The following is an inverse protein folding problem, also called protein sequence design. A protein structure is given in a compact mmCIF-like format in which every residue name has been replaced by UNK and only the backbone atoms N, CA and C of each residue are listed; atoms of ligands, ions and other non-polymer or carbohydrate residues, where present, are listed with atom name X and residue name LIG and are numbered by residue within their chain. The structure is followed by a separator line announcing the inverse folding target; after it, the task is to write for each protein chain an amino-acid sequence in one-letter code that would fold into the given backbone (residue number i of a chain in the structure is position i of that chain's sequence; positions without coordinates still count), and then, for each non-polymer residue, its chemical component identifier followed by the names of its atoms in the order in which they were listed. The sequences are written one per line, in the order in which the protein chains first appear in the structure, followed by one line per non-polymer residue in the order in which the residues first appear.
data_IF_274253718621
#
_entry.id   IF_274253718621
#
_cell.length_a   1.000
_cell.length_b   1.000
_cell.length_c   1.000
_cell.angle_alpha   90.00
_cell.angle_beta   90.00
_cell.angle_gamma   90.00
#
_symmetry.space_group_name_H-M   'P 1'
#
loop_
_entity.id
_entity.type
_entity.pdbx_description
1 polymer ?
#
# COMPACT_ATOMS: atom_id res chain seq x y z
N UNK A 1 -11.49 20.46 7.37
CA UNK A 1 -10.79 19.43 6.94
C UNK A 1 -11.00 18.94 5.73
N UNK A 2 -10.11 18.72 4.55
CA UNK A 2 -10.24 18.63 3.16
C UNK A 2 -9.62 17.05 2.79
N UNK A 3 -10.32 16.37 2.02
CA UNK A 3 -9.68 14.70 1.71
C UNK A 3 -8.62 15.09 0.26
N UNK A 4 -7.72 14.68 1.03
CA UNK A 4 -6.28 14.72 -0.15
C UNK A 4 -6.38 13.95 -0.98
N UNK A 5 -6.58 12.67 -0.39
CA UNK A 5 -6.49 11.20 -1.18
C UNK A 5 -7.55 10.19 -1.39
N UNK A 6 -8.12 10.04 -2.67
CA UNK A 6 -9.81 9.06 -2.52
C UNK A 6 -9.03 7.46 -3.09
N UNK A 7 -9.45 6.43 -2.07
CA UNK A 7 -9.16 5.57 -2.76
C UNK A 7 -10.28 4.92 -3.76
N UNK A 8 -10.15 4.68 -4.65
CA UNK A 8 -11.06 4.50 -5.93
C UNK A 8 -12.16 3.17 -5.02
N UNK A 9 -11.75 2.09 -4.38
CA UNK A 9 -12.80 1.09 -4.16
C UNK A 9 -12.71 0.97 -2.89
N UNK A 10 -13.74 1.79 -2.17
CA UNK A 10 -14.46 1.36 -1.03
C UNK A 10 -14.79 0.41 -0.13
N UNK A 11 -15.34 -1.06 -1.63
CA UNK A 11 -15.81 -2.23 -1.00
C UNK A 11 -15.05 -3.18 0.10
N UNK A 12 -13.43 -2.82 0.01
CA UNK A 12 -12.40 -3.72 0.59
C UNK A 12 -12.28 -2.70 1.73
N UNK A 13 -11.98 -3.37 3.15
CA UNK A 13 -11.52 -2.58 4.43
C UNK A 13 -9.64 -2.83 4.24
N UNK A 14 -9.29 -1.44 4.71
CA UNK A 14 -7.93 -1.35 5.30
C UNK A 14 -7.21 -2.07 5.70
N UNK A 15 -5.77 -3.09 5.14
CA UNK A 15 -5.30 -3.94 6.41
C UNK A 15 -4.59 -3.30 6.68
N UNK A 16 -3.48 -2.35 6.35
CA UNK A 16 -2.38 -1.59 6.77
C UNK A 16 -2.18 -0.61 5.77
N UNK A 17 -1.31 0.69 6.43
CA UNK A 17 -0.57 1.66 5.74
C UNK A 17 0.36 2.34 6.42
N UNK A 18 1.04 2.51 5.48
CA UNK A 18 2.90 3.37 6.02
C UNK A 18 2.84 4.57 5.23
N UNK A 19 3.28 5.60 6.03
CA UNK A 19 3.95 6.81 5.17
C UNK A 19 5.24 6.57 4.75
N UNK A 20 5.82 6.91 4.19
CA UNK A 20 8.01 6.92 3.90
C UNK A 20 7.80 8.21 4.61
N UNK A 21 8.98 8.00 5.15
CA UNK A 21 9.59 9.30 6.32
C UNK A 21 10.07 10.27 5.53
N UNK A 22 10.06 10.59 4.60
CA UNK A 22 10.22 11.78 3.88
C UNK A 22 9.33 12.47 3.50
N UNK A 23 7.75 12.02 3.62
CA UNK A 23 5.96 12.29 3.63
C UNK A 23 5.70 12.43 2.19
N UNK A 24 7.00 11.75 0.92
CA UNK A 24 6.65 12.15 -0.22
C UNK A 24 5.41 10.75 -0.33
N UNK A 25 5.52 9.92 0.13
CA UNK A 25 4.90 8.48 -0.20
C UNK A 25 3.68 8.01 1.25
N UNK A 26 2.76 7.53 0.33
CA UNK A 26 1.73 6.48 0.97
C UNK A 26 1.39 5.55 0.24
N UNK A 27 1.64 4.22 1.26
CA UNK A 27 1.19 3.19 1.01
C UNK A 27 -0.12 2.67 1.41
N UNK A 28 -1.12 1.81 1.01
CA UNK A 28 -2.25 1.29 1.53
C UNK A 28 -2.10 -0.16 1.14
N UNK A 29 -2.13 -1.45 2.05
CA UNK A 29 -2.79 -2.36 2.18
C UNK A 29 -3.68 -2.46 2.03
N UNK A 30 -4.80 -3.65 1.51
CA UNK A 30 -6.37 -4.00 1.34
C UNK A 30 -6.74 -5.19 1.08
N UNK A 31 -7.58 -5.79 2.02
CA UNK A 31 -8.00 -7.07 2.37
C UNK A 31 -8.14 -7.38 0.66
N UNK A 32 -8.20 -6.70 -0.12
CA UNK A 32 -8.74 -7.28 -1.85
C UNK A 32 -7.28 -6.18 -2.82
N UNK A 33 -7.26 -6.87 -3.97
CA UNK A 33 -6.87 -5.59 -4.96
C UNK A 33 -5.11 -5.19 -4.45
N UNK A 34 -4.72 -4.14 -5.30
CA UNK A 34 -2.94 -4.41 -5.39
C UNK A 34 -2.97 -3.54 -3.73
N UNK A 35 -1.47 -3.18 -3.29
CA UNK A 35 -0.74 -2.56 -2.45
C UNK A 35 -0.23 -1.61 -3.99
N UNK A 36 -1.25 0.05 -3.23
CA UNK A 36 -1.27 0.50 -3.29
C UNK A 36 -0.06 2.02 -3.01
N UNK A 37 0.80 2.48 -4.12
CA UNK A 37 1.48 3.61 -3.49
C UNK A 37 1.13 4.88 -3.97
N UNK A 38 0.64 5.84 -3.07
CA UNK A 38 0.49 7.69 -3.92
C UNK A 38 1.64 8.60 -3.77
N UNK A 39 1.85 9.21 -4.42
CA UNK A 39 2.51 10.57 -4.37
C UNK A 39 1.66 11.41 -3.22
N UNK A 40 1.94 11.61 -2.44
CA UNK A 40 1.17 13.39 -1.53
C UNK A 40 1.11 13.90 -2.22
N UNK A 41 2.05 14.58 -2.73
CA UNK A 41 2.09 15.87 -2.96
C UNK A 41 1.35 16.55 -4.98
N UNK A 42 1.28 15.10 -5.38
CA UNK A 42 0.60 15.43 -6.63
C UNK A 42 -1.31 14.88 -6.70
N UNK A 43 -1.04 13.58 -4.96
CA UNK A 43 -2.34 12.81 -4.78
C UNK A 43 -2.64 11.25 -5.72
N UNK A 44 -1.36 11.18 -6.69
CA UNK A 44 -1.58 10.35 -7.74
C UNK A 44 -1.02 8.97 -6.98
N UNK A 45 -2.31 8.05 -8.07
CA UNK A 45 -1.41 6.44 -7.64
C UNK A 45 -0.09 6.46 -8.33
N UNK A 46 1.12 6.33 -7.94
CA UNK A 46 2.43 6.15 -8.51
C UNK A 46 2.55 4.85 -8.42
N UNK A 47 2.48 3.88 -7.99
CA UNK A 47 2.42 2.57 -8.38
C UNK A 47 1.54 1.34 -8.07
N UNK A 48 0.80 0.54 -8.50
CA UNK A 48 0.56 -0.71 -8.24
C UNK A 48 1.04 -1.89 -7.84
N UNK A 49 1.50 -2.40 -6.01
CA UNK A 49 1.89 -4.32 -6.53
C UNK A 49 1.14 -4.81 -6.67
N UNK A 50 1.14 -5.75 -8.14
CA UNK A 50 -0.24 -6.67 -8.25
C UNK A 50 -0.26 -7.61 -7.14
N UNK A 51 -0.96 -8.63 -7.00
CA UNK A 51 -1.02 -10.11 -5.99
C UNK A 51 -1.14 -10.95 -7.16
N UNK A 52 -0.38 -11.98 -6.81
CA UNK A 52 -0.46 -13.11 -7.11
C UNK A 52 -2.22 -13.83 -7.14
N UNK A 53 -1.84 -14.92 -7.89
CA UNK A 53 -3.25 -15.63 -7.39
C UNK A 53 -3.54 -16.54 -5.90
N UNK A 54 -4.53 -16.10 -5.47
CA UNK A 54 -4.36 -16.45 -4.02
C UNK A 54 -3.57 -15.77 -2.91
N UNK A 55 -2.96 -14.53 -3.12
CA UNK A 55 -2.13 -13.73 -2.33
C UNK A 55 -2.94 -12.71 -1.74
N UNK A 56 -2.81 -12.82 -0.16
CA UNK A 56 -3.41 -11.70 0.51
C UNK A 56 -2.44 -11.42 1.33
N UNK A 57 -2.35 -9.55 0.68
CA UNK A 57 -1.32 -8.67 1.57
C UNK A 57 -1.80 -8.10 3.19
N UNK A 58 -1.18 -8.55 3.99
CA UNK A 58 -1.13 -8.30 5.28
C UNK A 58 -0.51 -6.67 5.67
N UNK A 59 1.04 -6.61 5.87
CA UNK A 59 1.65 -5.65 6.72
C UNK A 59 2.45 -4.55 5.22
N UNK A 60 2.58 -3.39 5.36
CA UNK A 60 3.31 -2.84 4.50
C UNK A 60 3.76 -1.56 5.06
N UNK A 61 5.10 -1.38 5.16
CA UNK A 61 6.57 -0.36 5.91
C UNK A 61 7.10 -0.02 4.74
N UNK A 62 7.41 1.56 4.65
CA UNK A 62 8.50 2.17 4.40
C UNK A 62 9.46 2.36 5.39
N UNK A 63 10.84 1.79 5.00
CA UNK A 63 11.97 2.00 5.58
C UNK A 63 13.53 2.65 5.12
N UNK A 64 13.46 3.88 5.35
CA UNK A 64 14.96 4.65 4.91
C UNK A 64 16.16 3.81 4.96
N UNK A 65 16.56 3.57 3.47
CA UNK A 65 18.24 3.26 3.64
C UNK A 65 19.52 4.40 3.96
N UNK A 66 20.62 3.94 3.92
CA UNK A 66 21.15 5.22 4.45
C UNK A 66 21.43 6.10 3.88
N UNK A 67 21.57 5.84 2.42
CA UNK A 67 21.41 7.04 1.41
C UNK A 67 20.05 7.77 1.12
N UNK A 68 19.63 7.82 2.35
CA UNK A 68 17.88 8.77 2.19
C UNK A 68 16.76 8.10 1.41
N UNK A 69 17.69 6.98 0.59
CA UNK A 69 16.18 6.63 -0.77
C UNK A 69 14.96 5.43 0.61
N UNK A 70 14.17 5.30 -0.09
CA UNK A 70 12.96 4.69 0.74
C UNK A 70 13.04 3.16 -0.02
N UNK A 71 13.17 1.96 0.63
CA UNK A 71 12.47 0.36 0.81
C UNK A 71 11.09 0.53 1.17
N UNK A 72 10.28 -0.40 0.23
CA UNK A 72 9.20 -0.75 0.72
C UNK A 72 9.39 -2.31 0.70
N UNK A 73 8.58 -2.32 2.13
CA UNK A 73 8.79 -3.75 2.64
C UNK A 73 7.10 -4.65 2.56
N UNK A 74 6.36 -5.59 2.01
CA UNK A 74 4.97 -5.95 1.93
C UNK A 74 5.11 -7.25 2.55
N UNK A 75 4.06 -7.69 3.17
CA UNK A 75 3.88 -8.97 3.36
C UNK A 75 2.86 -9.72 2.75
N UNK A 76 3.34 -11.15 2.11
CA UNK A 76 2.22 -11.50 1.03
C UNK A 76 2.02 -12.79 1.68
N UNK A 77 0.98 -13.41 2.12
CA UNK A 77 0.47 -14.80 2.35
C UNK A 77 -0.16 -15.18 1.45
N UNK A 78 0.15 -16.53 0.84
CA UNK A 78 -1.02 -17.47 0.34
C UNK A 78 -2.06 -18.10 1.32
N UNK A 79 -3.16 -17.77 0.59
CA UNK A 79 -3.94 -17.87 1.36
C UNK A 79 -4.88 -19.19 0.86
N UNK A 80 -5.04 -20.37 1.60
CA UNK A 80 -6.27 -21.17 0.78
C UNK A 80 -7.52 -20.63 0.67
N UNK A 81 -8.42 -20.15 -0.49
CA UNK A 81 -9.68 -19.56 0.06
C UNK A 81 -10.88 -21.26 0.54
N UNK A 82 -11.03 -21.19 1.66
CA UNK A 82 -11.66 -22.12 1.93
C UNK A 82 -12.97 -21.51 1.53
N UNK A 83 -13.65 -22.25 0.10
CA UNK A 83 -14.63 -22.14 -0.21
C UNK A 83 -15.78 -23.01 0.42
#
# INVERSE_FOLDING_TARGET
METVIEEPDAKTSVKDLSFSSDEMFLVVNRSSGPSRVWDLKSSEAVANLPREQGEIFGFCRFSTKSDNSQILFVTAMQGDIMI
#
